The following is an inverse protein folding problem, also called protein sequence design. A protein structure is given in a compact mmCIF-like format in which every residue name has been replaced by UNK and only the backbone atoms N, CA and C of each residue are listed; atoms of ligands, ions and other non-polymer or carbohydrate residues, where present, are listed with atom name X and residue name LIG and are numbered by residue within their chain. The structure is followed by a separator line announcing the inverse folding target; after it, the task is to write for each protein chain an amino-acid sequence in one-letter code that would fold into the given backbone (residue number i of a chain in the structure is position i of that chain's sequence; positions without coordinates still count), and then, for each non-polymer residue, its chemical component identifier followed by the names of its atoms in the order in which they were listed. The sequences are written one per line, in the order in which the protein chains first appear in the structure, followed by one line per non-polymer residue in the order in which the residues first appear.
data_IF_015903246592
#
_entry.id   IF_015903246592
#
_cell.length_a   1.000
_cell.length_b   1.000
_cell.length_c   1.000
_cell.angle_alpha   90.00
_cell.angle_beta   90.00
_cell.angle_gamma   90.00
#
_symmetry.space_group_name_H-M   'P 1'
#
loop_
_entity.id
_entity.type
_entity.pdbx_description
1 polymer ?
#
# COMPACT_ATOMS: atom_id res chain seq x y z
N UNK A 1 -2.87 -1.84 7.80
CA UNK A 1 -1.84 -1.12 8.69
C UNK A 1 -0.49 -1.38 7.92
N UNK A 2 -0.40 -2.29 6.99
CA UNK A 2 0.82 -2.50 5.81
C UNK A 2 1.14 -1.67 5.39
N UNK A 3 -0.17 -1.10 4.50
CA UNK A 3 0.10 0.79 3.49
C UNK A 3 0.63 1.92 4.10
N UNK A 4 0.13 1.89 5.59
CA UNK A 4 0.68 2.65 6.38
C UNK A 4 2.28 2.84 6.46
N UNK A 5 2.84 1.89 6.91
CA UNK A 5 4.28 1.29 7.22
C UNK A 5 4.75 1.25 6.19
N UNK A 6 4.39 1.22 4.77
CA UNK A 6 5.28 0.64 3.33
C UNK A 6 5.12 2.32 2.88
N UNK A 7 3.86 3.74 3.09
CA UNK A 7 4.13 4.63 2.79
C UNK A 7 4.63 5.57 4.22
N UNK A 8 5.36 5.13 5.21
CA UNK A 8 5.85 5.91 6.55
C UNK A 8 5.27 6.75 7.08
N UNK A 9 3.61 6.39 6.69
CA UNK A 9 2.54 6.78 7.50
C UNK A 9 2.22 6.63 9.23
N UNK A 10 2.43 5.14 9.28
CA UNK A 10 2.37 4.33 10.72
C UNK A 10 2.87 5.15 12.23
N UNK A 11 1.59 5.49 12.74
CA UNK A 11 2.22 6.21 13.77
C UNK A 11 2.32 5.30 15.30
N UNK A 12 2.80 3.89 15.06
CA UNK A 12 2.75 2.66 16.18
C UNK A 12 3.86 3.33 17.30
N UNK A 13 5.14 3.71 16.74
CA UNK A 13 6.14 4.07 18.02
C UNK A 13 6.71 2.42 18.69
N UNK A 14 5.49 1.64 18.94
CA UNK A 14 5.82 0.71 19.79
C UNK A 14 6.23 1.02 21.05
N UNK A 15 6.34 -0.09 22.09
CA UNK A 15 7.02 0.49 23.41
C UNK A 15 8.06 0.74 23.56
N UNK A 16 9.00 1.70 23.67
CA UNK A 16 9.85 2.77 23.64
C UNK A 16 11.49 2.17 24.50
N UNK A 17 11.02 0.77 25.39
CA UNK A 17 12.68 0.23 25.93
C UNK A 17 12.55 -1.14 25.20
N UNK A 18 12.27 -1.52 23.93
CA UNK A 18 12.34 -2.64 23.23
C UNK A 18 12.30 -2.38 21.58
N UNK A 19 11.30 -1.83 21.06
CA UNK A 19 10.72 -1.81 19.73
C UNK A 19 11.69 -0.63 18.87
N UNK A 20 11.55 0.17 19.77
CA UNK A 20 12.43 1.29 18.93
C UNK A 20 13.64 1.29 17.87
N UNK A 21 14.06 0.39 18.15
CA UNK A 21 15.39 -0.28 17.30
C UNK A 21 14.61 -0.79 16.13
N UNK A 22 14.03 -1.80 16.53
CA UNK A 22 13.34 -2.72 15.02
C UNK A 22 12.81 -1.99 14.08
N UNK A 23 11.81 -0.91 14.34
CA UNK A 23 11.28 -0.01 13.64
C UNK A 23 11.87 1.06 13.23
N UNK A 24 13.34 1.35 13.52
CA UNK A 24 14.09 2.62 12.74
C UNK A 24 15.05 1.64 12.21
N UNK A 25 14.92 0.50 12.14
CA UNK A 25 15.79 -1.14 11.11
C UNK A 25 14.85 -1.25 10.50
N UNK A 26 13.47 -0.96 10.62
CA UNK A 26 12.88 -1.30 9.33
C UNK A 26 12.51 0.00 8.36
N UNK A 27 12.43 0.73 9.00
CA UNK A 27 11.95 2.41 8.09
C UNK A 27 13.70 2.72 7.22
N UNK A 28 14.43 2.18 7.90
CA UNK A 28 15.70 2.89 7.01
C UNK A 28 15.67 1.34 6.38
N UNK A 29 15.41 0.32 6.18
CA UNK A 29 15.64 -0.40 5.41
C UNK A 29 14.71 -0.21 4.20
N UNK A 30 13.35 0.11 4.70
CA UNK A 30 12.62 0.86 3.11
C UNK A 30 12.89 2.25 2.39
N UNK A 31 13.54 3.17 3.39
CA UNK A 31 14.63 4.58 3.01
C UNK A 31 15.57 3.57 1.73
N UNK A 32 16.32 2.73 2.19
CA UNK A 32 17.40 2.31 1.29
C UNK A 32 16.59 1.37 0.03
N UNK A 33 15.43 1.06 0.38
CA UNK A 33 14.97 -0.10 -0.92
C UNK A 33 14.43 1.12 -1.50
N UNK A 34 13.83 2.57 -1.58
CA UNK A 34 13.02 3.23 -1.97
C UNK A 34 13.81 4.34 -2.54
N UNK A 35 15.21 4.63 -2.00
CA UNK A 35 16.50 4.98 -2.34
C UNK A 35 16.96 4.54 -4.22
N UNK A 36 17.11 2.98 -4.05
CA UNK A 36 17.18 2.31 -4.93
C UNK A 36 16.33 2.39 -6.12
N UNK A 37 14.74 2.37 -6.17
CA UNK A 37 13.99 2.09 -6.92
C UNK A 37 13.59 4.17 -7.54
N UNK A 38 14.18 4.68 -6.36
CA UNK A 38 13.99 6.48 -6.69
C UNK A 38 15.12 6.09 -8.28
N UNK A 39 16.16 6.15 -7.85
CA UNK A 39 17.31 6.03 -8.81
C UNK A 39 16.73 5.26 -10.18
N UNK A 40 16.56 4.41 -9.97
CA UNK A 40 16.05 3.53 -11.40
C UNK A 40 15.11 4.29 -11.96
N UNK A 41 14.07 4.37 -11.07
CA UNK A 41 12.82 5.47 -12.16
C UNK A 41 13.15 6.77 -12.25
N UNK A 42 14.50 7.58 -11.79
CA UNK A 42 14.68 8.32 -12.39
C UNK A 42 15.79 8.71 -13.69
N UNK A 43 15.95 7.22 -14.06
CA UNK A 43 17.34 7.13 -15.01
C UNK A 43 16.64 7.12 -16.80
N UNK A 44 15.31 7.23 -16.61
CA UNK A 44 14.85 6.64 -17.76
C UNK A 44 14.68 8.04 -18.47
N UNK A 45 14.15 8.08 -19.66
CA UNK A 45 13.53 9.04 -20.70
C UNK A 45 13.02 10.23 -20.45
N UNK A 46 12.21 10.06 -19.01
CA UNK A 46 11.58 10.84 -18.33
C UNK A 46 12.10 11.56 -17.13
N UNK A 47 13.57 11.37 -17.01
CA UNK A 47 14.20 11.46 -15.96
C UNK A 47 13.84 12.84 -15.20
N UNK A 48 13.66 13.84 -16.02
CA UNK A 48 13.63 15.16 -15.79
C UNK A 48 11.87 15.50 -15.01
N UNK A 49 10.58 14.88 -15.61
CA UNK A 49 9.59 15.06 -14.96
C UNK A 49 9.14 14.06 -13.69
N UNK A 50 10.06 12.63 -13.47
CA UNK A 50 10.58 11.85 -12.54
C UNK A 50 10.91 12.54 -11.01
N UNK A 51 12.00 13.73 -11.69
CA UNK A 51 12.93 13.94 -10.55
C UNK A 51 12.72 14.81 -10.27
N UNK A 52 11.44 15.76 -10.84
CA UNK A 52 10.59 16.79 -10.32
C UNK A 52 9.42 16.53 -9.47
N UNK A 53 8.71 15.01 -9.96
CA UNK A 53 7.47 14.53 -9.46
C UNK A 53 7.88 14.26 -7.85
N UNK A 54 9.00 12.93 -7.76
CA UNK A 54 9.48 12.89 -6.66
C UNK A 54 10.67 12.88 -6.29
N UNK A 55 10.98 14.46 -6.58
CA UNK A 55 11.84 15.44 -5.36
C UNK A 55 11.64 15.35 -4.00
N UNK A 56 12.45 14.74 -3.34
CA UNK A 56 12.35 14.53 -1.54
C UNK A 56 14.04 15.19 -1.31
N UNK A 57 13.83 16.46 -0.44
CA UNK A 57 14.83 16.93 0.31
C UNK A 57 15.01 15.98 1.74
N UNK A 58 14.54 15.43 1.85
CA UNK A 58 14.70 14.56 3.11
C UNK A 58 14.84 13.04 3.28
N UNK A 59 14.39 12.46 2.20
CA UNK A 59 15.46 10.92 1.39
C UNK A 59 14.36 10.10 2.06
N UNK A 60 12.80 10.59 2.35
CA UNK A 60 12.05 9.93 3.00
C UNK A 60 11.12 8.90 1.93
N UNK A 61 11.02 9.66 0.37
CA UNK A 61 10.43 8.91 -1.01
C UNK A 61 9.21 9.07 -0.70
N UNK A 62 8.53 9.93 -0.23
CA UNK A 62 6.68 9.66 0.34
C UNK A 62 6.34 9.93 -0.54
N UNK A 63 6.41 10.50 -1.50
CA UNK A 63 5.25 10.75 -2.91
C UNK A 63 5.54 9.24 -3.75
N UNK A 64 6.67 8.57 -4.02
CA UNK A 64 7.17 7.69 -4.57
C UNK A 64 6.82 6.20 -4.07
N UNK A 65 6.93 6.16 -2.45
CA UNK A 65 6.18 5.30 -2.00
C UNK A 65 4.83 5.61 -2.18
N UNK A 66 4.24 6.34 -2.22
CA UNK A 66 2.18 6.71 -2.34
C UNK A 66 1.98 6.02 -3.38
N UNK A 67 2.60 6.46 -4.76
CA UNK A 67 2.81 6.44 -5.76
C UNK A 67 2.97 4.72 -5.93
N UNK A 68 4.14 4.11 -5.18
CA UNK A 68 4.12 2.30 -5.43
C UNK A 68 3.18 1.89 -4.74
N UNK A 69 2.60 2.37 -3.69
CA UNK A 69 1.25 1.49 -2.55
C UNK A 69 0.10 1.76 -3.55
N UNK A 70 0.18 2.27 -4.18
CA UNK A 70 -1.17 2.70 -5.37
C UNK A 70 -1.17 1.45 -6.79
N UNK A 71 -0.08 1.43 -7.12
CA UNK A 71 0.34 0.60 -7.73
C UNK A 71 0.52 -0.61 -7.69
N UNK A 72 0.59 -1.19 -6.84
CA UNK A 72 0.45 -2.55 -6.09
C UNK A 72 -0.02 -3.10 -4.76
N UNK A 73 -1.18 -2.39 -4.65
CA UNK A 73 -2.09 -3.02 -3.45
C UNK A 73 -3.18 -3.37 -3.73
N UNK A 74 -3.22 -4.02 -5.05
CA UNK A 74 -3.93 -5.40 -5.28
C UNK A 74 -3.16 -6.57 -5.39
N UNK A 75 -2.10 -6.70 -6.14
CA UNK A 75 -1.22 -7.27 -5.71
C UNK A 75 -1.18 -7.54 -4.53
N UNK A 76 -0.63 -7.02 -3.24
CA UNK A 76 -0.65 -7.12 -2.13
C UNK A 76 -1.68 -7.68 -1.43
N UNK A 77 -2.92 -7.37 -1.71
CA UNK A 77 -4.45 -7.29 -1.37
C UNK A 77 -4.45 -9.27 -1.66
N UNK A 78 -4.44 -9.23 -2.80
CA UNK A 78 -4.20 -10.94 -3.59
C UNK A 78 -3.18 -11.25 -2.99
N UNK A 79 -2.07 -11.31 -1.80
CA UNK A 79 -0.85 -12.31 -1.60
C UNK A 79 -1.74 -12.70 0.38
N UNK A 80 -2.63 -11.21 0.81
CA UNK A 80 -3.09 -11.35 2.00
C UNK A 80 -4.38 -12.56 2.22
N UNK A 81 -4.84 -12.58 0.85
CA UNK A 81 -6.12 -13.03 1.25
C UNK A 81 -5.98 -14.92 0.42
N UNK A 82 -5.00 -15.21 0.35
CA UNK A 82 -4.48 -16.10 -0.08
C UNK A 82 -5.16 -17.07 0.46
N UNK A 83 -4.79 -17.47 2.05
CA UNK A 83 -5.18 -18.35 2.60
C UNK A 83 -6.53 -17.87 3.12
N UNK A 84 -7.34 -17.09 2.55
CA UNK A 84 -8.81 -16.93 3.29
C UNK A 84 -9.37 -17.87 2.75
N UNK A 85 -10.37 -18.50 3.71
CA UNK A 85 -12.01 -18.91 3.26
C UNK A 85 -12.25 -18.99 2.12
N UNK A 86 -12.61 -19.81 1.00
CA UNK A 86 -13.22 -19.74 -0.23
C UNK A 86 -14.28 -18.89 -0.20
N UNK A 87 -14.94 -19.19 1.00
CA UNK A 87 -17.03 -18.60 1.24
C UNK A 87 -16.25 -17.30 2.14
N UNK A 88 -15.06 -16.96 2.75
CA UNK A 88 -15.06 -15.31 3.02
C UNK A 88 -15.17 -14.13 2.34
N UNK A 89 -16.22 -13.45 2.84
CA UNK A 89 -16.88 -12.70 2.60
C UNK A 89 -15.83 -10.83 2.88
N UNK A 90 -15.70 -10.29 1.87
CA UNK A 90 -15.73 -8.65 2.43
C UNK A 90 -16.88 -7.73 2.48
N UNK A 91 -17.18 -7.68 3.57
CA UNK A 91 -18.08 -6.13 3.35
C UNK A 91 -18.76 -5.01 2.80
N UNK A 92 -19.22 -4.88 1.84
CA UNK A 92 -19.33 -3.59 1.69
C UNK A 92 -19.46 -3.98 0.06
N UNK A 93 -21.14 -3.88 -0.73
CA UNK A 93 -20.78 -3.80 -2.18
C UNK A 93 -20.28 -2.96 -2.62
N UNK A 94 -18.70 -3.27 -3.23
CA UNK A 94 -17.24 -2.40 -3.85
C UNK A 94 -17.16 -3.39 -5.14
N UNK A 95 -17.28 -4.83 -5.10
CA UNK A 95 -17.31 -5.26 -6.59
C UNK A 95 -17.79 -4.96 -7.71
N UNK A 96 -17.30 -4.87 -8.70
CA UNK A 96 -18.01 -4.40 -10.26
C UNK A 96 -19.42 -5.71 -10.10
N UNK A 97 -20.89 -5.05 -9.68
CA UNK A 97 -21.81 -6.51 -10.12
C UNK A 97 -22.33 -5.57 -11.62
N UNK A 98 -23.51 -6.25 -11.82
CA UNK A 98 -24.02 -6.00 -13.38
C UNK A 98 -24.60 -4.58 -13.26
N UNK A 99 -24.33 -3.86 -14.37
CA UNK A 99 -25.01 -2.60 -14.25
C UNK A 99 -24.06 -1.82 -13.29
N UNK A 100 -25.14 -0.87 -12.57
CA UNK A 100 -24.81 0.20 -11.33
C UNK A 100 -25.01 -0.97 -10.23
N UNK A 101 -25.23 -1.99 -9.78
CA UNK A 101 -25.50 -2.36 -8.58
C UNK A 101 -24.37 -3.06 -7.76
N UNK A 102 -23.20 -2.65 -7.23
CA UNK A 102 -22.51 -3.22 -6.81
C UNK A 102 -22.28 -4.52 -6.08
N UNK A 103 -21.82 -5.07 -5.57
CA UNK A 103 -21.60 -6.78 -5.20
C UNK A 103 -20.71 -6.61 -4.36
N UNK A 104 -20.97 -7.90 -3.68
CA UNK A 104 -19.81 -8.53 -2.57
C UNK A 104 -18.80 -8.78 -3.28
N UNK A 105 -17.61 -9.03 -2.17
CA UNK A 105 -16.41 -9.59 -2.26
C UNK A 105 -16.36 -11.34 -1.94
N UNK A 106 -17.60 -11.96 -2.58
CA UNK A 106 -17.58 -13.32 -2.02
C UNK A 106 -17.01 -14.84 -2.68
N UNK A 107 -15.42 -14.53 -2.71
CA UNK A 107 -14.64 -15.64 -2.99
C UNK A 107 -13.30 -15.09 -2.16
N UNK A 108 -12.90 -15.50 -1.29
CA UNK A 108 -11.37 -15.38 -0.13
C UNK A 108 -11.29 -13.66 -0.18
N UNK A 109 -12.72 -12.89 0.02
CA UNK A 109 -12.96 -11.56 0.21
C UNK A 109 -11.91 -10.70 -1.05
N UNK A 110 -12.11 -11.39 -2.28
CA UNK A 110 -11.98 -10.91 -4.19
C UNK A 110 -13.50 -10.62 -4.36
N UNK A 111 -13.17 -9.48 -5.54
CA UNK A 111 -14.04 -9.99 -6.60
C UNK A 111 -13.76 -11.07 -7.75
N UNK A 112 -14.72 -11.24 -8.11
CA UNK A 112 -14.49 -12.03 -9.61
C UNK A 112 -14.09 -11.49 -10.55
N UNK A 113 -13.07 -11.58 -11.26
CA UNK A 113 -12.46 -11.40 -12.67
C UNK A 113 -12.21 -9.75 -12.58
N UNK A 114 -12.42 -9.25 -11.82
CA UNK A 114 -11.80 -7.91 -11.53
C UNK A 114 -10.54 -7.83 -10.53
N UNK A 115 -9.53 -6.84 -10.90
CA UNK A 115 -8.25 -6.40 -10.37
C UNK A 115 -8.84 -5.59 -9.40
N UNK A 116 -9.61 -5.81 -8.50
CA UNK A 116 -10.24 -4.36 -7.57
C UNK A 116 -10.20 -4.91 -6.02
N UNK A 117 -9.58 -4.24 -5.42
CA UNK A 117 -9.34 -4.30 -3.62
C UNK A 117 -10.67 -3.99 -2.89
N UNK A 118 -11.69 -4.56 -2.63
CA UNK A 118 -12.72 -4.29 -2.00
C UNK A 118 -13.27 -3.08 -1.22
N UNK A 119 -11.60 -3.12 -0.47
CA UNK A 119 -11.71 -1.53 0.93
C UNK A 119 -10.80 -0.88 0.44
N UNK A 120 -11.09 0.73 1.13
CA UNK A 120 -10.41 1.50 0.51
C UNK A 120 -9.39 2.04 2.42
N UNK A 121 -9.47 1.18 3.06
CA UNK A 121 -9.41 0.77 4.44
C UNK A 121 -7.89 2.03 5.09
N UNK A 122 -6.97 1.82 3.20
CA UNK A 122 -5.54 2.01 3.36
C UNK A 122 -5.76 3.58 2.52
N UNK A 123 -6.71 4.52 2.48
CA UNK A 123 -6.75 5.80 2.83
C UNK A 123 -7.54 6.53 3.67
N UNK A 124 -7.74 5.69 4.59
CA UNK A 124 -8.56 6.21 6.03
C UNK A 124 -7.40 6.34 6.93
N UNK A 125 -7.09 7.86 7.45
CA UNK A 125 -6.18 8.18 7.97
C UNK A 125 -5.86 6.91 9.44
N UNK A 126 -4.85 6.39 9.76
CA UNK A 126 -4.59 5.24 10.94
C UNK A 126 -5.62 5.72 11.92
N UNK A 127 -5.41 7.04 12.69
CA UNK A 127 -6.57 7.30 13.91
C UNK A 127 -7.62 7.37 13.90
N UNK A 128 -8.41 6.93 12.90
CA UNK A 128 -9.82 6.68 12.23
C UNK A 128 -10.53 5.43 11.81
N UNK A 129 -9.57 4.18 12.11
CA UNK A 129 -9.66 3.02 10.83
C UNK A 129 -9.63 2.40 12.49
#
# INVERSE_FOLDING_TARGET
DIGDIVRGKDLYRGDKKKNQTERDELENKLKKIFKEIHSEVTSGNNKDALKTRYNDNEENYYKLREDWWYANRETVWKAITCSAPDEAQYFGGTCRGHGKYPTLAIHKCRCEGANIVPTYFDYVPQFLR
#
